data_IF_294318829438
#
_entry.id   IF_294318829438
#
_cell.length_a   1.000
_cell.length_b   1.000
_cell.length_c   1.000
_cell.angle_alpha   90.00
_cell.angle_beta   90.00
_cell.angle_gamma   90.00
#
_symmetry.space_group_name_H-M   'P 1'
#
loop_
_entity.id
_entity.type
_entity.pdbx_description
1 polymer ?
#
# COMPACT_ATOMS: atom_id res chain seq x y z
N UNK A 1 -2.72 16.80 -29.58
CA UNK A 1 -2.13 16.17 -28.78
C UNK A 1 -1.80 14.65 -29.28
N UNK A 2 -0.78 13.71 -29.84
CA UNK A 2 -1.48 12.32 -30.39
C UNK A 2 -1.00 11.59 -28.92
N UNK A 3 -1.86 10.94 -29.09
CA UNK A 3 -1.53 9.73 -28.25
C UNK A 3 -0.80 8.79 -28.77
N UNK A 4 0.65 9.08 -27.90
CA UNK A 4 1.89 7.75 -28.17
C UNK A 4 0.91 6.21 -28.66
N UNK A 5 0.67 5.68 -29.12
CA UNK A 5 0.65 4.43 -29.91
C UNK A 5 1.75 3.09 -29.13
N UNK A 6 0.99 3.09 -27.95
CA UNK A 6 2.24 1.84 -26.52
C UNK A 6 2.62 2.87 -25.55
N UNK A 7 2.32 4.02 -25.51
CA UNK A 7 2.36 4.31 -23.49
C UNK A 7 1.33 3.89 -23.01
N UNK A 8 1.49 3.75 -22.05
CA UNK A 8 0.48 3.23 -20.44
C UNK A 8 0.77 4.22 -19.61
N UNK A 9 0.00 4.24 -18.91
CA UNK A 9 -0.04 5.52 -17.95
C UNK A 9 0.87 5.09 -16.76
N UNK A 10 1.96 5.53 -16.09
CA UNK A 10 2.97 4.89 -15.15
C UNK A 10 2.28 4.22 -13.93
N UNK A 11 1.32 4.45 -13.47
CA UNK A 11 0.37 4.20 -12.46
C UNK A 11 -0.39 2.69 -12.96
N UNK A 12 -1.21 2.59 -14.06
CA UNK A 12 -1.67 1.54 -14.68
C UNK A 12 -0.65 0.54 -15.07
N UNK A 13 0.41 0.82 -15.56
CA UNK A 13 1.76 -0.22 -15.31
C UNK A 13 1.96 -0.35 -14.26
N UNK A 14 2.44 -0.05 -13.57
CA UNK A 14 2.68 -0.46 -11.86
C UNK A 14 1.38 -1.02 -10.84
N UNK A 15 0.55 -0.81 -11.46
CA UNK A 15 -0.81 -1.90 -11.25
C UNK A 15 -0.76 -3.50 -11.84
N UNK A 16 -0.33 -3.24 -13.19
CA UNK A 16 -0.49 -4.55 -13.56
C UNK A 16 1.14 -5.41 -13.32
N UNK A 17 2.12 -4.29 -12.91
CA UNK A 17 3.03 -5.48 -12.66
C UNK A 17 2.76 -5.72 -10.89
N UNK A 18 1.96 -5.34 -10.27
CA UNK A 18 2.30 -5.46 -8.65
C UNK A 18 0.96 -6.87 -8.43
N UNK A 19 0.32 -6.85 -10.21
CA UNK A 19 -0.57 -7.96 -9.78
C UNK A 19 0.14 -9.10 -10.61
N UNK A 20 0.66 -9.14 -11.56
CA UNK A 20 1.52 -9.90 -12.10
C UNK A 20 2.62 -11.13 -11.58
N UNK A 21 2.98 -10.07 -10.35
CA UNK A 21 4.49 -10.30 -9.39
C UNK A 21 4.24 -10.18 -7.99
N UNK A 22 3.51 -11.35 -7.32
CA UNK A 22 3.44 -11.51 -6.32
C UNK A 22 4.66 -11.01 -5.00
N UNK A 23 5.86 -11.23 -5.60
CA UNK A 23 6.86 -11.34 -4.69
C UNK A 23 7.59 -9.84 -4.66
N UNK A 24 7.22 -9.08 -5.57
CA UNK A 24 7.00 -7.89 -6.03
C UNK A 24 6.54 -7.44 -4.68
N UNK A 25 5.32 -7.36 -5.10
CA UNK A 25 4.00 -6.85 -4.25
C UNK A 25 4.37 -7.08 -2.55
N UNK A 26 4.86 -8.06 -2.53
CA UNK A 26 5.54 -8.66 -0.87
C UNK A 26 6.10 -7.30 -0.69
N UNK A 27 7.39 -7.80 -1.14
CA UNK A 27 8.53 -6.78 -1.10
C UNK A 27 8.26 -5.30 -0.56
N UNK A 28 7.37 -4.59 -1.84
CA UNK A 28 6.84 -2.98 -2.15
C UNK A 28 6.77 -2.91 -0.45
N UNK A 29 5.32 -3.74 -0.53
CA UNK A 29 4.87 -3.67 1.06
C UNK A 29 5.45 -3.15 1.88
N UNK A 30 6.38 -4.43 2.08
CA UNK A 30 7.46 -4.38 3.41
C UNK A 30 8.17 -2.88 3.38
N UNK A 31 9.12 -2.40 2.55
CA UNK A 31 9.43 -1.25 2.22
C UNK A 31 8.28 -0.25 2.68
N UNK A 32 7.25 -0.40 2.31
CA UNK A 32 6.19 0.71 2.46
C UNK A 32 6.32 0.69 3.89
N UNK A 33 5.80 -0.44 4.76
CA UNK A 33 5.62 -0.47 6.11
C UNK A 33 6.93 0.13 6.98
N UNK A 34 8.37 -0.49 6.45
CA UNK A 34 9.41 0.27 6.85
C UNK A 34 9.83 1.42 7.13
N UNK A 35 8.73 1.90 5.94
CA UNK A 35 8.87 3.73 6.00
C UNK A 35 7.84 4.81 6.68
N UNK A 36 7.32 3.99 7.20
CA UNK A 36 5.82 4.70 8.12
C UNK A 36 5.84 5.12 9.41
N UNK A 37 7.63 4.89 9.93
CA UNK A 37 8.22 5.75 11.12
C UNK A 37 9.06 6.67 10.91
N UNK A 38 9.86 6.46 9.60
CA UNK A 38 10.24 7.85 9.00
C UNK A 38 9.56 9.12 8.59
N UNK A 39 9.06 10.15 9.12
CA UNK A 39 8.95 11.35 8.83
C UNK A 39 9.03 11.64 7.11
N UNK A 40 10.37 11.83 7.13
CA UNK A 40 10.55 12.15 5.24
C UNK A 40 9.96 11.01 4.88
N UNK A 41 10.28 10.07 4.70
CA UNK A 41 9.74 8.93 3.63
C UNK A 41 7.98 8.66 3.87
N UNK A 42 7.36 8.82 4.83
CA UNK A 42 6.07 8.13 5.17
C UNK A 42 5.32 8.63 4.38
N UNK A 43 4.96 9.47 3.42
CA UNK A 43 4.37 9.89 2.43
C UNK A 43 4.16 8.77 1.43
N UNK A 44 5.94 8.17 1.24
CA UNK A 44 5.63 7.65 0.37
C UNK A 44 5.26 6.28 0.68
N UNK A 45 5.67 5.48 1.53
CA UNK A 45 5.10 4.67 2.45
C UNK A 45 3.31 4.42 2.22
N UNK A 46 2.97 5.77 2.42
CA UNK A 46 1.66 5.95 2.71
C UNK A 46 0.74 5.37 1.39
N UNK A 47 1.27 5.80 0.20
CA UNK A 47 1.16 6.19 -1.63
C UNK A 47 0.97 4.47 -1.66
N UNK A 48 2.41 3.61 -1.60
CA UNK A 48 2.77 2.76 -2.06
C UNK A 48 1.39 1.37 -1.30
N UNK A 49 1.22 1.69 -0.03
CA UNK A 49 0.27 0.86 0.39
C UNK A 49 -1.07 0.90 0.06
N UNK A 50 -1.36 2.31 -0.86
CA UNK A 50 -2.46 2.50 -1.47
C UNK A 50 -2.29 1.59 -2.68
N UNK A 51 -1.44 1.93 -3.38
CA UNK A 51 -1.06 1.17 -4.69
C UNK A 51 -1.43 -0.06 -4.53
N UNK A 52 -0.67 -0.67 -3.77
CA UNK A 52 -0.93 -2.19 -3.21
C UNK A 52 -2.51 -2.65 -3.02
N UNK A 53 -3.04 -2.03 -2.19
CA UNK A 53 -4.47 -2.32 -2.14
C UNK A 53 -5.28 -1.95 -3.60
N UNK A 54 -5.23 -0.88 -4.44
CA UNK A 54 -5.80 -0.81 -5.78
C UNK A 54 -5.08 -2.11 -6.33
N UNK A 55 -4.02 -2.43 -6.50
CA UNK A 55 -3.77 -3.86 -7.20
C UNK A 55 -4.40 -5.28 -6.52
N UNK A 56 -4.27 -5.60 -5.61
CA UNK A 56 -4.66 -6.59 -4.90
C UNK A 56 -6.24 -6.69 -4.48
N UNK A 57 -7.18 -5.69 -4.48
CA UNK A 57 -8.79 -6.21 -4.26
C UNK A 57 -9.94 -4.69 -4.64
N UNK A 58 -8.51 -3.52 -5.30
CA UNK A 58 -9.38 -2.46 -5.30
C UNK A 58 -9.84 -1.92 -3.92
N UNK A 59 -10.15 -0.53 -4.15
CA UNK A 59 -9.84 0.34 -2.78
C UNK A 59 -11.33 0.03 -1.92
N UNK A 60 -12.04 -0.79 -3.25
CA UNK A 60 -13.87 -0.67 -2.19
C UNK A 60 -13.62 -2.37 -1.50
N UNK A 61 -12.89 -3.26 -1.95
CA UNK A 61 -12.86 -4.00 -1.22
C UNK A 61 -12.34 -4.09 -0.08
N UNK A 62 -10.96 -3.20 0.41
CA UNK A 62 -10.01 -3.15 1.54
C UNK A 62 -10.66 -1.81 2.41
N UNK A 63 -11.68 -0.58 1.85
CA UNK A 63 -12.49 -0.02 2.66
C UNK A 63 -13.81 -1.07 3.43
N UNK A 64 -14.36 -1.49 2.45
CA UNK A 64 -15.16 -2.68 3.25
C UNK A 64 -14.47 -3.91 4.57
N UNK A 65 -13.40 -4.55 3.81
CA UNK A 65 -12.60 -4.98 5.12
C UNK A 65 -12.17 -3.93 6.56
N UNK A 66 -12.32 -3.04 6.04
CA UNK A 66 -11.62 -1.83 6.79
C UNK A 66 -12.94 -1.38 7.82
N UNK A 67 -13.97 -1.60 7.50
CA UNK A 67 -15.45 -0.86 8.13
C UNK A 67 -15.50 0.44 7.47
N UNK A 68 -15.19 0.86 6.60
CA UNK A 68 -14.89 2.53 6.27
C UNK A 68 -15.17 2.74 5.06
N UNK A 69 -15.14 4.23 4.92
CA UNK A 69 -16.00 4.54 3.32
C UNK A 69 -14.43 4.29 2.27
N UNK A 70 -14.46 4.62 0.97
CA UNK A 70 -13.69 4.38 -0.15
C UNK A 70 -13.19 5.78 0.62
N UNK A 71 -13.51 7.03 0.68
CA UNK A 71 -13.16 8.32 0.81
C UNK A 71 -12.48 8.38 2.00
N UNK A 72 -12.84 7.62 3.13
CA UNK A 72 -11.81 7.07 4.13
C UNK A 72 -10.75 6.71 4.12
N UNK A 73 -10.96 5.73 3.80
CA UNK A 73 -9.61 4.95 3.15
C UNK A 73 -8.76 5.75 2.31
N UNK A 74 -8.85 6.90 1.06
CA UNK A 74 -8.27 7.55 0.28
C UNK A 74 -7.97 8.41 1.12
N UNK A 75 -8.48 9.25 2.23
CA UNK A 75 -8.12 10.13 3.55
C UNK A 75 -6.91 9.93 4.17
N UNK A 76 -7.07 7.73 4.70
CA UNK A 76 -6.49 7.72 5.62
C UNK A 76 -4.95 7.20 4.53
N UNK A 77 -5.15 7.14 3.45
CA UNK A 77 -3.71 6.82 2.93
C UNK A 77 -2.84 7.57 1.77
N UNK A 78 -3.79 8.75 2.04
CA UNK A 78 -3.20 10.23 1.28
C UNK A 78 -1.47 10.47 2.07
N UNK A 79 -0.77 11.31 1.43
CA UNK A 79 0.59 11.80 1.76
C UNK A 79 0.73 12.16 3.21
N UNK A 80 -0.63 12.86 3.86
CA UNK A 80 -0.92 13.41 5.24
C UNK A 80 -1.42 12.59 5.83
N UNK A 81 -1.71 10.98 5.36
CA UNK A 81 -2.81 9.98 6.00
C UNK A 81 -2.37 9.96 7.35
N UNK A 82 -3.15 9.19 8.21
CA UNK A 82 -3.05 8.36 9.70
C UNK A 82 -4.15 7.11 9.71
N UNK A 83 -3.36 6.15 8.95
CA UNK A 83 -4.71 5.17 9.05
C UNK A 83 -4.64 4.59 10.22
N UNK A 84 -5.31 4.02 10.42
CA UNK A 84 -6.01 2.85 11.66
C UNK A 84 -5.03 1.43 11.50
N UNK A 85 -4.90 0.88 12.64
CA UNK A 85 -4.28 -0.14 12.72
C UNK A 85 -5.20 -1.57 11.85
N UNK A 86 -6.73 -1.51 11.93
CA UNK A 86 -7.91 -2.00 11.33
C UNK A 86 -7.67 -1.24 9.72
N UNK A 87 -7.83 -0.44 9.08
CA UNK A 87 -7.05 0.37 8.38
C UNK A 87 -5.79 -0.78 7.88
N UNK A 88 -4.72 -0.42 8.06
CA UNK A 88 -3.22 -1.56 7.54
C UNK A 88 -3.46 -3.17 8.06
N UNK A 89 -3.98 -3.15 8.73
CA UNK A 89 -4.57 -4.70 8.62
C UNK A 89 -5.63 -5.11 7.32
N UNK A 90 -5.89 -4.28 6.74
CA UNK A 90 -7.08 -4.72 5.98
C UNK A 90 -6.70 -4.79 4.04
N UNK A 91 -5.36 -4.04 4.48
CA UNK A 91 -4.29 -3.43 2.82
C UNK A 91 -3.86 -4.82 3.18
N UNK A 92 -2.70 -5.13 4.22
CA UNK A 92 -1.86 -6.44 4.90
C UNK A 92 -2.86 -7.74 3.99
N UNK A 93 -3.92 -7.89 4.27
CA UNK A 93 -5.04 -9.17 4.21
C UNK A 93 -5.30 -9.04 2.89
N UNK A 94 -5.33 -8.35 1.91
CA UNK A 94 -5.79 -8.37 0.52
C UNK A 94 -4.80 -9.16 -0.10
N UNK A 95 -3.41 -8.92 0.65
CA UNK A 95 -2.16 -9.41 -0.14
C UNK A 95 -1.61 -10.78 0.12
N UNK A 96 -2.81 -11.44 1.13
CA UNK A 96 -2.62 -12.30 1.97
C UNK A 96 -1.63 -12.56 2.72
N UNK A 97 -1.30 -11.04 3.82
CA UNK A 97 -0.15 -10.81 4.27
C UNK A 97 -0.71 -11.17 5.91
N UNK A 98 -0.21 -10.62 6.91
CA UNK A 98 -0.28 -10.41 8.37
C UNK A 98 0.74 -9.75 8.83
N UNK A 99 0.60 -8.79 10.20
CA UNK A 99 1.14 -8.17 11.17
C UNK A 99 1.78 -9.39 11.95
N UNK A 100 2.98 -8.55 12.12
CA UNK A 100 3.88 -9.69 12.76
C UNK A 100 4.86 -8.96 13.84
N UNK A 101 5.27 -9.27 14.62
CA UNK A 101 6.17 -8.78 15.93
C UNK A 101 7.57 -8.83 15.76
N UNK A 102 8.32 -8.15 15.06
CA UNK A 102 9.79 -9.18 15.23
C UNK A 102 10.88 -7.75 16.00
N UNK A 103 11.92 -9.04 16.20
CA UNK A 103 13.22 -8.06 16.87
C UNK A 103 13.68 -6.86 16.06
N UNK A 104 13.47 -5.80 16.64
CA UNK A 104 14.30 -4.74 15.88
C UNK A 104 16.07 -4.73 15.83
N UNK A 105 16.50 -4.54 14.68
CA UNK A 105 18.12 -4.87 14.17
C UNK A 105 19.20 -4.21 15.20
N UNK A 106 18.12 -2.94 15.89
CA UNK A 106 19.21 -2.29 16.50
C UNK A 106 19.04 -2.56 18.47
N UNK A 107 18.06 -2.95 18.32
CA UNK A 107 17.07 -3.71 20.13
C UNK A 107 18.88 -4.78 20.72
N UNK A 108 19.49 -4.09 20.74
CA UNK A 108 20.69 -5.19 21.81
C UNK A 108 21.00 -4.56 22.78
N UNK A 109 20.81 -5.24 24.02
CA UNK A 109 20.69 -5.15 25.52
C UNK A 109 21.91 -4.00 26.01
#
# INVERSE_FOLDING_TARGET
>A
MSKLEGAVPHHDAELAELRADRELAVEYLKAAMASLDDPDNRAGGLLALRTVAEAYGGLGAVAAQAGISREALYRALSPNGNPTLKTLIAVLKTVGLRLSVEPEQHARP
#
